data_IF_409516573985
#
_entry.id   IF_409516573985
#
_cell.length_a   1.000
_cell.length_b   1.000
_cell.length_c   1.000
_cell.angle_alpha   90.00
_cell.angle_beta   90.00
_cell.angle_gamma   90.00
#
_symmetry.space_group_name_H-M   'P 1'
#
loop_
_entity.id
_entity.type
_entity.pdbx_description
1 polymer ?
#
# COMPACT_ATOMS: atom_id res chain seq x y z
N UNK A 1 -2.10 5.77 26.04
CA UNK A 1 -3.43 5.22 25.71
C UNK A 1 -3.81 5.90 24.30
N UNK A 2 -3.12 5.11 22.71
CA UNK A 2 -4.14 5.37 21.75
C UNK A 2 -5.39 5.49 21.42
N UNK A 3 -6.34 4.75 22.40
CA UNK A 3 -7.79 4.38 22.19
C UNK A 3 -8.65 5.00 21.65
N UNK A 4 -8.78 6.18 21.34
CA UNK A 4 -10.11 7.38 21.32
C UNK A 4 -9.35 8.76 20.04
N UNK A 5 -8.29 8.17 19.49
CA UNK A 5 -8.32 9.19 18.07
C UNK A 5 -9.37 8.64 17.29
N UNK A 6 -9.91 9.70 16.55
CA UNK A 6 -10.92 9.41 15.44
C UNK A 6 -10.18 9.64 14.36
N UNK A 7 -10.48 9.12 13.22
CA UNK A 7 -9.76 9.38 12.02
C UNK A 7 -10.63 9.43 11.01
N UNK A 8 -10.36 10.17 10.24
CA UNK A 8 -11.33 10.78 8.75
C UNK A 8 -10.74 10.34 7.55
N UNK A 9 -11.65 9.51 6.70
CA UNK A 9 -11.07 9.93 5.43
C UNK A 9 -11.42 10.35 4.18
N UNK A 10 -10.58 11.35 3.50
CA UNK A 10 -11.31 12.53 2.46
C UNK A 10 -11.20 11.53 1.34
N UNK A 11 -11.88 10.96 0.73
CA UNK A 11 -12.33 9.96 -0.61
C UNK A 11 -12.51 8.61 -0.27
N UNK A 12 -13.27 7.63 -0.60
CA UNK A 12 -13.74 6.24 -0.81
C UNK A 12 -13.53 5.52 -2.12
N UNK A 13 -12.38 5.68 -2.13
CA UNK A 13 -11.94 5.02 -3.67
C UNK A 13 -11.51 3.60 -3.28
N UNK A 14 -10.93 2.79 -4.03
CA UNK A 14 -10.85 1.28 -3.93
C UNK A 14 -9.45 1.08 -2.67
N UNK A 15 -8.61 2.18 -2.78
CA UNK A 15 -7.42 2.23 -1.74
C UNK A 15 -8.00 2.47 -0.45
N UNK A 16 -8.93 3.47 -0.28
CA UNK A 16 -9.16 4.01 0.93
C UNK A 16 -10.22 2.75 1.82
N UNK A 17 -11.29 2.05 1.04
CA UNK A 17 -12.25 1.02 0.94
C UNK A 17 -11.09 -0.33 1.50
N UNK A 18 -9.76 -0.20 1.17
CA UNK A 18 -9.31 -1.62 1.58
C UNK A 18 -8.82 -0.75 2.83
N UNK A 19 -7.59 -0.33 3.02
CA UNK A 19 -7.35 0.11 3.91
C UNK A 19 -8.40 0.71 5.56
N UNK A 20 -9.67 0.79 5.05
CA UNK A 20 -10.60 1.17 6.17
C UNK A 20 -11.74 0.03 6.35
N UNK A 21 -11.58 -1.14 5.46
CA UNK A 21 -11.88 -1.93 5.99
C UNK A 21 -10.76 -3.00 6.66
N UNK A 22 -9.39 -3.10 6.44
CA UNK A 22 -8.41 -3.74 6.99
C UNK A 22 -8.21 -3.01 8.41
N UNK A 23 -8.77 -1.68 8.63
CA UNK A 23 -8.65 -0.83 10.41
C UNK A 23 -9.73 -1.83 11.18
N UNK A 24 -11.22 -1.90 10.18
CA UNK A 24 -12.21 -2.31 11.18
C UNK A 24 -12.09 -3.71 11.29
N UNK A 25 -11.17 -4.86 10.43
CA UNK A 25 -11.38 -6.21 10.43
C UNK A 25 -10.79 -6.62 11.15
N UNK A 26 -9.51 -5.83 11.11
CA UNK A 26 -8.59 -6.43 11.73
C UNK A 26 -8.97 -5.62 13.57
N UNK A 27 -9.55 -5.41 13.83
CA UNK A 27 -10.00 -4.67 15.11
C UNK A 27 -9.40 -3.82 15.76
N UNK A 28 -8.13 -3.45 14.93
CA UNK A 28 -6.91 -2.29 15.49
C UNK A 28 -7.67 -0.69 15.77
N UNK A 29 -8.84 -0.58 14.82
CA UNK A 29 -9.78 0.37 15.41
C UNK A 29 -11.27 0.20 15.37
N UNK A 30 -12.23 0.75 16.03
CA UNK A 30 -13.09 0.72 16.45
C UNK A 30 -13.89 1.41 15.18
N UNK A 31 -14.96 0.77 14.31
CA UNK A 31 -15.64 1.48 13.60
C UNK A 31 -16.20 2.55 13.67
N UNK A 32 -16.53 2.92 15.05
CA UNK A 32 -17.58 4.31 15.72
C UNK A 32 -16.47 5.18 15.60
N UNK A 33 -15.15 5.43 15.24
CA UNK A 33 -13.64 6.19 15.49
C UNK A 33 -13.81 6.39 14.18
N UNK A 34 -14.20 6.05 13.03
CA UNK A 34 -13.89 5.97 11.41
C UNK A 34 -14.89 6.68 10.73
N UNK A 35 -14.47 8.43 10.44
CA UNK A 35 -15.45 8.76 9.64
C UNK A 35 -14.81 8.78 7.86
N UNK A 36 -15.60 8.94 6.95
CA UNK A 36 -15.91 9.23 5.62
C UNK A 36 -16.44 9.71 4.86
N UNK A 37 -16.00 10.50 3.92
CA UNK A 37 -16.91 11.66 3.18
C UNK A 37 -16.06 11.23 1.63
N UNK A 38 -16.77 11.52 0.78
CA UNK A 38 -16.37 11.51 -1.09
C UNK A 38 -17.60 11.77 -1.57
N UNK A 39 -17.47 12.21 -2.26
CA UNK A 39 -18.48 13.60 -3.57
C UNK A 39 -19.14 12.27 -4.14
N UNK A 40 -18.88 10.86 -4.30
CA UNK A 40 -19.54 10.13 -4.52
C UNK A 40 -20.38 9.29 -3.30
N UNK A 41 -21.54 9.58 -2.94
CA UNK A 41 -22.24 9.05 -1.91
C UNK A 41 -22.68 7.48 -1.59
N UNK A 42 -22.89 7.19 -2.80
CA UNK A 42 -22.69 5.78 -2.80
C UNK A 42 -21.83 5.24 -2.14
N UNK A 43 -20.48 5.22 -2.48
CA UNK A 43 -19.58 4.37 -1.95
C UNK A 43 -19.75 4.54 -0.53
N UNK A 44 -20.11 5.92 0.05
CA UNK A 44 -19.37 6.37 1.54
C UNK A 44 -20.91 5.62 1.93
N UNK A 45 -21.80 5.43 1.42
CA UNK A 45 -23.05 4.72 1.94
C UNK A 45 -22.28 3.13 2.04
N UNK A 46 -22.04 2.62 0.66
CA UNK A 46 -21.40 1.35 0.60
C UNK A 46 -20.41 0.81 2.21
N UNK A 47 -19.77 1.59 2.50
CA UNK A 47 -18.61 1.44 3.67
C UNK A 47 -19.41 1.55 5.14
N UNK A 48 -20.13 2.67 4.72
CA UNK A 48 -21.08 2.59 6.39
C UNK A 48 -21.75 1.37 6.64
N UNK A 49 -22.82 0.63 5.33
CA UNK A 49 -23.61 -0.35 5.41
C UNK A 49 -22.69 -1.63 5.64
N UNK A 50 -21.12 -1.65 5.44
CA UNK A 50 -20.53 -2.84 5.53
C UNK A 50 -19.92 -2.94 6.99
N UNK A 51 -19.52 -1.78 7.42
CA UNK A 51 -18.47 -1.51 8.46
C UNK A 51 -18.88 -1.07 9.56
N UNK A 52 -19.83 -0.52 9.16
CA UNK A 52 -20.39 0.37 10.72
C UNK A 52 -19.95 1.70 10.92
N UNK A 53 -18.65 2.06 9.64
CA UNK A 53 -18.12 3.37 10.39
C UNK A 53 -19.15 5.24 10.33
N UNK A 54 -18.90 5.94 10.44
CA UNK A 54 -19.55 7.07 10.45
C UNK A 54 -19.57 7.72 8.47
N UNK A 55 -20.33 8.43 8.33
CA UNK A 55 -20.45 8.99 7.12
C UNK A 55 -20.39 10.36 7.58
N UNK A 56 -19.15 11.51 7.05
CA UNK A 56 -19.64 12.90 7.24
C UNK A 56 -20.06 13.44 5.80
N UNK A 57 -20.69 14.66 6.01
CA UNK A 57 -21.71 15.55 4.39
C UNK A 57 -20.30 15.62 3.55
N UNK A 58 -19.29 16.24 3.96
CA UNK A 58 -18.13 16.95 3.65
C UNK A 58 -16.43 16.78 4.09
N UNK A 59 -15.65 17.33 3.43
CA UNK A 59 -14.74 17.15 4.24
C UNK A 59 -14.63 18.34 5.63
N UNK A 60 -15.47 19.66 5.26
CA UNK A 60 -15.08 20.25 6.54
C UNK A 60 -15.62 19.53 8.06
N UNK A 61 -17.06 19.16 7.87
CA UNK A 61 -17.36 18.31 8.47
C UNK A 61 -16.57 17.22 8.91
N UNK A 62 -16.03 16.42 8.43
CA UNK A 62 -15.17 15.34 8.63
C UNK A 62 -13.82 16.17 9.48
N UNK A 63 -13.16 17.08 8.80
CA UNK A 63 -12.06 18.02 9.55
C UNK A 63 -12.53 18.29 11.29
N UNK A 64 -14.05 18.60 11.13
CA UNK A 64 -14.37 19.00 12.38
C UNK A 64 -14.53 17.94 13.53
N UNK A 65 -14.61 16.87 13.37
CA UNK A 65 -14.94 15.43 13.74
C UNK A 65 -14.05 14.77 13.98
N UNK A 66 -12.84 14.88 13.63
CA UNK A 66 -11.64 13.63 13.66
C UNK A 66 -10.35 14.46 14.28
N UNK A 67 -9.71 14.03 14.42
CA UNK A 67 -8.08 14.52 15.20
C UNK A 67 -7.12 13.74 13.84
N UNK A 68 -7.55 12.90 13.35
CA UNK A 68 -6.48 12.47 11.78
C UNK A 68 -7.02 12.67 10.58
N UNK A 69 -6.89 13.00 9.70
CA UNK A 69 -7.30 13.14 8.30
C UNK A 69 -6.09 12.02 7.34
N UNK A 70 -6.96 11.46 6.73
CA UNK A 70 -6.45 10.45 5.61
C UNK A 70 -7.20 11.17 4.01
N UNK A 71 -5.72 11.63 3.20
CA UNK A 71 -5.98 11.97 2.36
C UNK A 71 -5.80 11.04 0.98
N UNK A 72 -7.36 10.45 0.70
CA UNK A 72 -7.55 9.33 0.44
C UNK A 72 -8.18 9.49 -1.20
N UNK A 73 -7.77 10.79 -1.92
CA UNK A 73 -8.27 11.63 -3.16
C UNK A 73 -7.19 11.70 -4.00
N UNK A 74 -7.74 11.68 -5.51
CA UNK A 74 -6.20 11.71 -6.53
C UNK A 74 -5.66 12.99 -6.44
N UNK A 75 -4.62 12.85 -6.62
CA UNK A 75 -3.24 13.73 -6.48
C UNK A 75 -3.78 15.29 -7.40
N UNK A 76 -4.22 15.11 -7.98
CA UNK A 76 -4.80 16.28 -8.95
C UNK A 76 -5.87 17.14 -8.09
N UNK A 77 -6.65 16.53 -7.14
CA UNK A 77 -7.49 17.28 -6.48
C UNK A 77 -7.08 18.18 -5.00
N UNK A 78 -5.31 17.57 -4.92
CA UNK A 78 -4.96 18.34 -4.13
C UNK A 78 -4.92 19.98 -3.95
N UNK A 79 -4.48 20.15 -5.46
CA UNK A 79 -4.64 21.81 -5.13
C UNK A 79 -5.61 22.70 -5.02
N UNK A 80 -7.09 21.93 -5.30
CA UNK A 80 -8.37 22.32 -4.74
C UNK A 80 -9.27 22.76 -3.85
N UNK A 81 -8.87 20.96 -3.03
CA UNK A 81 -9.24 20.36 -1.83
C UNK A 81 -8.05 21.53 -0.79
N UNK A 82 -6.76 21.01 -0.89
CA UNK A 82 -5.89 21.33 0.32
C UNK A 82 -6.35 23.04 0.88
N UNK A 83 -5.64 23.63 -0.20
CA UNK A 83 -6.41 24.89 0.04
C UNK A 83 -7.75 25.40 0.95
N UNK A 84 -8.60 24.60 0.40
CA UNK A 84 -10.02 24.84 0.94
C UNK A 84 -10.44 24.23 2.23
N UNK A 85 -9.62 23.50 3.01
CA UNK A 85 -9.60 22.66 4.20
C UNK A 85 -8.86 23.51 4.96
N UNK A 86 -7.29 24.13 4.72
CA UNK A 86 -6.18 24.39 5.23
C UNK A 86 -6.15 25.11 6.84
N UNK A 87 -7.50 25.81 7.15
CA UNK A 87 -7.48 26.95 7.80
C UNK A 87 -8.26 25.92 9.10
N UNK A 88 -8.91 25.24 9.00
CA UNK A 88 -9.52 24.46 9.56
C UNK A 88 -8.85 22.93 9.98
N UNK A 89 -7.86 22.69 9.21
CA UNK A 89 -6.71 21.77 9.61
C UNK A 89 -5.66 22.70 10.37
N UNK A 90 -5.32 23.65 10.23
CA UNK A 90 -4.33 24.41 10.77
C UNK A 90 -5.02 24.81 12.25
N UNK A 91 -6.11 25.55 12.60
CA UNK A 91 -6.99 25.73 13.97
C UNK A 91 -7.24 24.71 14.77
N UNK A 92 -7.27 23.37 14.28
CA UNK A 92 -7.69 22.29 15.42
C UNK A 92 -6.25 21.65 15.66
N UNK A 93 -4.96 21.70 14.82
CA UNK A 93 -3.99 21.23 14.60
C UNK A 93 -4.00 19.52 14.46
N UNK A 94 -4.94 19.27 13.37
CA UNK A 94 -5.07 18.10 12.96
C UNK A 94 -4.06 17.56 12.27
N UNK A 95 -3.29 16.18 12.67
CA UNK A 95 -2.43 15.45 11.88
C UNK A 95 -3.18 15.14 10.83
N UNK A 96 -2.38 15.00 9.41
CA UNK A 96 -2.47 14.76 8.00
C UNK A 96 -1.85 13.56 7.54
N UNK A 97 -2.17 11.93 7.49
CA UNK A 97 -1.92 11.46 6.56
C UNK A 97 -2.16 11.42 5.17
N UNK A 98 -0.61 11.68 4.28
CA UNK A 98 -1.36 11.06 2.58
C UNK A 98 -1.07 10.01 2.30
N UNK A 99 -1.92 9.25 1.37
CA UNK A 99 -1.72 8.26 0.42
C UNK A 99 -2.04 8.54 -0.94
N UNK A 100 -2.00 9.39 -1.23
CA UNK A 100 -1.80 9.99 -2.48
C UNK A 100 -0.23 9.83 -3.11
N UNK A 101 0.04 9.06 -4.49
CA UNK A 101 0.83 8.91 -5.46
C UNK A 101 1.60 9.88 -5.60
N UNK A 102 3.10 10.46 -5.51
CA UNK A 102 3.61 11.19 -6.55
C UNK A 102 3.40 13.06 -5.95
N UNK A 103 2.94 12.89 -5.02
CA UNK A 103 2.69 13.94 -3.98
C UNK A 103 4.42 14.06 -2.24
N UNK A 104 5.05 14.69 -2.86
CA UNK A 104 5.70 15.02 -0.92
C UNK A 104 5.05 15.89 -0.30
N UNK A 105 5.53 15.56 1.20
CA UNK A 105 5.19 15.72 2.59
C UNK A 105 5.62 17.57 1.99
N UNK A 106 6.67 18.23 1.04
CA UNK A 106 6.64 19.43 1.48
C UNK A 106 5.42 20.19 0.32
N UNK A 107 5.12 19.51 -0.69
CA UNK A 107 3.70 19.89 -1.36
C UNK A 107 2.74 20.26 -0.49
N UNK A 108 2.51 18.79 -0.09
CA UNK A 108 1.64 19.10 1.06
C UNK A 108 1.66 19.79 1.77
N UNK A 109 2.16 20.33 2.89
CA UNK A 109 2.69 21.53 3.57
C UNK A 109 2.49 22.68 3.11
N UNK A 110 2.98 23.06 1.49
CA UNK A 110 3.11 24.00 1.17
C UNK A 110 1.26 24.41 0.85
N UNK A 111 0.53 23.51 0.22
CA UNK A 111 -1.12 23.55 0.18
C UNK A 111 -1.67 23.97 1.62
N UNK A 112 -1.59 23.36 2.28
CA UNK A 112 -2.03 23.44 3.72
C UNK A 112 -1.19 24.66 4.67
N UNK A 113 -0.58 24.91 4.57
CA UNK A 113 -0.08 26.73 5.06
C UNK A 113 1.46 26.13 6.11
N UNK A 114 1.86 25.33 6.24
CA UNK A 114 3.07 24.98 6.63
C UNK A 114 3.29 24.72 8.06
N UNK A 115 2.93 24.35 9.41
CA UNK A 115 2.39 24.46 10.21
C UNK A 115 1.75 22.74 10.59
N UNK A 116 1.58 22.14 10.17
CA UNK A 116 0.49 20.47 10.06
C UNK A 116 1.47 19.26 10.27
N UNK A 117 1.37 18.54 10.90
CA UNK A 117 2.28 17.37 10.74
C UNK A 117 1.63 16.68 9.97
N UNK A 118 2.57 16.37 8.84
CA UNK A 118 1.95 15.37 7.92
C UNK A 118 3.09 14.67 7.83
N UNK A 119 2.37 13.28 7.77
CA UNK A 119 2.73 11.83 6.81
C UNK A 119 2.12 11.58 5.85
N UNK A 120 3.58 11.03 5.03
CA UNK A 120 3.71 10.30 3.88
C UNK A 120 3.54 8.87 3.70
N UNK A 121 2.78 8.58 3.08
CA UNK A 121 2.20 6.42 3.38
C UNK A 121 2.08 6.66 1.50
N UNK A 122 2.49 5.51 1.49
CA UNK A 122 2.79 4.48 0.42
C UNK A 122 2.05 3.25 0.34
N UNK A 123 0.98 2.96 0.31
CA UNK A 123 0.35 1.40 0.08
C UNK A 123 0.92 0.66 -1.08
N UNK A 124 0.62 -0.55 -1.27
CA UNK A 124 0.23 -0.92 -2.42
C UNK A 124 -1.09 -2.08 -2.30
N UNK A 125 -1.68 -2.35 -4.14
CA UNK A 125 -2.82 -2.92 -4.21
C UNK A 125 -3.13 -3.92 -3.31
N UNK A 126 -2.15 -5.30 -2.61
CA UNK A 126 -2.13 -5.88 -1.86
C UNK A 126 -3.45 -5.76 -0.41
N UNK A 127 -3.25 -4.42 -0.27
CA UNK A 127 -4.46 -3.88 0.85
C UNK A 127 -5.52 -4.79 0.46
N UNK A 128 -6.01 -4.22 -0.46
CA UNK A 128 -7.31 -5.53 -0.76
C UNK A 128 -7.56 -6.75 0.00
N UNK A 129 -6.40 -7.52 0.05
CA UNK A 129 -6.18 -8.82 1.03
C UNK A 129 -5.32 -8.85 2.23
N UNK A 130 -5.16 -8.04 2.78
CA UNK A 130 -4.20 -7.64 3.82
C UNK A 130 -2.72 -7.82 3.76
N UNK A 131 -2.35 -8.09 2.89
CA UNK A 131 -0.94 -8.23 2.46
C UNK A 131 -0.31 -7.13 2.23
N UNK A 132 -0.67 -5.86 2.42
CA UNK A 132 0.37 -5.17 1.21
C UNK A 132 1.36 -4.61 2.21
N UNK A 133 2.39 -4.06 1.20
CA UNK A 133 3.35 -3.70 2.09
C UNK A 133 3.54 -1.89 1.75
N UNK A 134 3.61 -0.87 2.98
CA UNK A 134 3.46 -0.13 2.90
C UNK A 134 5.14 0.67 3.13
N UNK A 135 5.22 1.90 2.80
CA UNK A 135 6.73 2.68 3.32
C UNK A 135 5.69 4.19 4.05
N UNK A 136 6.17 4.77 5.34
CA UNK A 136 5.62 6.15 4.87
C UNK A 136 7.05 7.09 5.76
N UNK A 137 7.13 8.00 5.56
CA UNK A 137 7.87 8.98 6.24
C UNK A 137 7.07 10.53 6.97
N UNK A 138 7.60 11.26 7.41
CA UNK A 138 7.17 12.04 8.42
C UNK A 138 8.24 13.45 8.36
N UNK A 139 6.99 14.62 8.16
CA UNK A 139 7.87 16.10 8.63
C UNK A 139 8.31 15.98 9.86
N UNK A 140 9.03 16.71 10.62
CA UNK A 140 9.86 17.08 11.87
C UNK A 140 8.68 17.58 12.70
N UNK A 141 7.27 17.71 12.30
CA UNK A 141 6.40 18.65 13.28
C UNK A 141 5.06 16.74 13.44
N UNK A 142 5.99 15.83 13.49
CA UNK A 142 5.20 14.66 13.69
C UNK A 142 5.69 14.03 14.46
N UNK A 143 5.15 13.66 16.20
CA UNK A 143 5.61 13.29 17.36
C UNK A 143 5.28 11.47 16.94
N UNK A 144 5.86 10.75 18.42
CA UNK A 144 5.78 9.58 18.29
C UNK A 144 4.51 9.17 18.21
N UNK A 145 3.54 9.40 18.80
CA UNK A 145 1.81 9.06 18.92
C UNK A 145 1.71 8.78 17.48
N UNK A 146 1.91 10.07 16.87
CA UNK A 146 1.39 10.27 15.96
C UNK A 146 2.04 9.41 14.56
N UNK A 147 3.43 8.87 14.67
CA UNK A 147 4.16 7.76 14.09
C UNK A 147 3.38 5.97 14.44
N UNK A 148 3.41 6.00 15.56
CA UNK A 148 2.33 4.55 15.89
C UNK A 148 0.93 4.95 15.24
N UNK A 149 0.85 5.87 15.60
CA UNK A 149 -0.89 5.67 14.48
C UNK A 149 -0.65 5.16 12.71
N UNK A 150 0.57 5.94 12.22
CA UNK A 150 0.72 5.14 11.44
C UNK A 150 1.01 4.26 10.87
N UNK A 151 1.73 3.66 11.87
CA UNK A 151 2.42 2.14 12.05
C UNK A 151 0.89 0.81 12.39
N UNK A 152 0.14 1.06 13.28
CA UNK A 152 -1.09 0.70 13.78
C UNK A 152 -2.02 0.75 12.45
N UNK A 153 -2.15 1.69 11.86
CA UNK A 153 -2.96 1.94 10.29
C UNK A 153 -2.64 1.38 9.22
N UNK A 154 -1.15 1.36 9.09
CA UNK A 154 -0.76 0.42 8.20
C UNK A 154 -0.65 -0.83 8.43
N UNK A 155 -0.54 -1.34 9.94
CA UNK A 155 0.18 -2.68 10.03
C UNK A 155 -1.68 -3.47 10.11
N UNK A 156 -2.83 -2.54 10.31
CA UNK A 156 -4.34 -3.45 9.59
C UNK A 156 -4.35 -4.14 8.59
N UNK A 157 -4.12 -3.37 7.61
CA UNK A 157 -3.83 -4.33 6.01
C UNK A 157 -2.08 -4.44 5.24
N UNK A 158 -1.41 -5.10 6.10
CA UNK A 158 -0.31 -5.48 6.10
C UNK A 158 1.20 -5.40 6.49
N UNK A 159 1.98 -5.10 6.09
CA UNK A 159 3.42 -4.51 6.69
C UNK A 159 3.72 -3.19 6.53
N UNK A 160 4.62 -2.26 6.84
CA UNK A 160 4.72 -1.29 7.01
C UNK A 160 6.13 -0.91 7.50
N UNK A 161 7.03 -0.23 6.60
CA UNK A 161 8.63 0.11 6.68
C UNK A 161 8.30 2.01 6.83
N UNK A 162 9.29 2.17 7.75
CA UNK A 162 9.68 4.26 7.71
C UNK A 162 10.80 3.98 6.41
N UNK A 163 11.14 4.64 6.01
CA UNK A 163 12.18 5.50 4.66
C UNK A 163 12.01 6.63 4.37
N UNK A 164 13.74 6.95 3.99
CA UNK A 164 13.48 8.77 3.68
C UNK A 164 12.45 8.74 2.17
N UNK A 165 12.30 10.01 2.07
CA UNK A 165 11.19 10.63 0.86
C UNK A 165 11.95 10.14 -0.33
N UNK A 166 13.46 10.64 -0.23
CA UNK A 166 13.80 9.93 -1.18
C UNK A 166 13.72 8.73 -2.36
N UNK A 167 13.36 7.71 -1.28
CA UNK A 167 13.53 6.23 -1.65
C UNK A 167 11.93 5.94 -2.03
N UNK A 168 11.01 7.28 -1.97
CA UNK A 168 9.42 6.41 -2.62
C UNK A 168 9.78 5.81 -3.91
N UNK A 169 10.05 6.63 -4.40
CA UNK A 169 10.40 6.06 -6.01
C UNK A 169 10.32 4.82 -6.09
N UNK A 170 11.91 4.31 -5.46
CA UNK A 170 12.59 3.10 -5.68
C UNK A 170 11.43 1.93 -5.15
N UNK A 171 10.58 2.38 -3.60
CA UNK A 171 9.55 1.58 -3.13
C UNK A 171 8.82 1.54 -4.40
N UNK A 172 7.98 2.51 -4.38
CA UNK A 172 7.24 2.61 -5.54
C UNK A 172 7.34 1.56 -6.88
N UNK A 173 8.47 1.67 -7.20
CA UNK A 173 9.23 0.23 -8.50
C UNK A 173 8.86 -1.06 -7.53
N UNK A 174 9.37 -1.23 -6.59
CA UNK A 174 9.40 -2.63 -5.87
C UNK A 174 8.10 -3.04 -5.57
N UNK A 175 7.01 -2.35 -4.65
CA UNK A 175 6.23 -2.87 -3.77
C UNK A 175 4.89 -2.08 -4.50
N UNK A 176 5.01 -1.10 -5.62
CA UNK A 176 3.79 -0.50 -6.21
C UNK A 176 3.56 -1.30 -7.47
N UNK A 177 4.45 -1.10 -7.95
CA UNK A 177 4.59 -1.82 -9.66
C UNK A 177 4.86 -3.64 -9.72
N UNK A 178 5.67 -4.44 -8.85
CA UNK A 178 5.95 -5.44 -8.87
C UNK A 178 4.67 -6.66 -8.72
N UNK A 179 3.43 -6.03 -8.00
CA UNK A 179 2.51 -7.13 -7.83
C UNK A 179 1.93 -6.96 -9.60
N UNK A 180 2.12 -6.03 -10.59
CA UNK A 180 1.71 -6.72 -11.87
C UNK A 180 2.85 -7.46 -12.52
N UNK A 181 4.01 -7.39 -11.74
CA UNK A 181 5.48 -8.48 -12.21
C UNK A 181 5.00 -9.86 -12.03
N UNK A 182 4.48 -9.77 -10.64
CA UNK A 182 4.39 -11.17 -9.71
C UNK A 182 2.83 -12.16 -10.73
N UNK A 183 1.99 -10.75 -10.82
CA UNK A 183 1.39 -11.50 -11.63
C UNK A 183 1.31 -12.21 -13.19
N UNK A 184 2.37 -11.60 -14.14
CA UNK A 184 2.95 -12.35 -14.87
C UNK A 184 3.73 -13.56 -15.10
N UNK A 185 4.76 -13.56 -14.10
CA UNK A 185 5.67 -14.86 -13.41
C UNK A 185 4.30 -16.02 -13.31
N UNK A 186 3.23 -15.53 -12.23
CA UNK A 186 2.43 -16.34 -11.69
C UNK A 186 1.31 -17.08 -13.40
N UNK A 187 0.99 -16.29 -14.44
CA UNK A 187 0.50 -16.62 -15.62
C UNK A 187 1.07 -17.65 -16.28
N UNK A 188 2.71 -16.82 -16.22
CA UNK A 188 3.57 -17.75 -17.30
C UNK A 188 3.85 -19.45 -16.80
N UNK A 189 4.00 -19.71 -15.23
CA UNK A 189 3.94 -20.65 -14.94
C UNK A 189 2.71 -21.85 -15.12
N UNK A 190 1.67 -21.69 -15.10
CA UNK A 190 0.21 -21.42 -15.32
C UNK A 190 0.10 -21.83 -16.60
N UNK A 191 0.42 -21.10 -17.73
CA UNK A 191 0.84 -21.38 -19.46
C UNK A 191 1.67 -22.56 -19.54
N UNK A 192 2.96 -22.39 -18.69
CA UNK A 192 3.48 -23.64 -18.72
C UNK A 192 2.55 -24.53 -18.73
N UNK A 193 2.50 -24.81 -17.55
CA UNK A 193 1.03 -25.60 -17.03
C UNK A 193 0.19 -26.23 -18.40
N UNK A 194 -0.18 -25.31 -18.65
CA UNK A 194 -1.45 -25.91 -19.71
C UNK A 194 -0.53 -26.88 -21.08
N UNK A 195 0.53 -25.95 -21.47
CA UNK A 195 1.38 -26.65 -22.34
C UNK A 195 1.74 -27.93 -22.12
N UNK A 196 2.21 -28.28 -21.21
CA UNK A 196 2.48 -29.66 -20.60
C UNK A 196 1.03 -30.75 -19.85
N UNK A 197 0.02 -30.32 -20.56
CA UNK A 197 -1.37 -30.72 -19.99
C UNK A 197 -2.32 -30.24 -18.84
N UNK A 198 -1.68 -29.60 -17.69
CA UNK A 198 -2.72 -29.38 -16.86
C UNK A 198 -3.80 -28.37 -17.23
N UNK A 199 -4.91 -28.50 -16.53
CA UNK A 199 -6.32 -28.08 -16.75
C UNK A 199 -5.95 -26.32 -16.25
N UNK A 200 -6.41 -25.62 -17.05
CA UNK A 200 -6.04 -23.94 -16.79
C UNK A 200 -6.02 -23.34 -15.56
N UNK A 201 -7.45 -23.87 -15.19
CA UNK A 201 -7.83 -23.17 -13.76
C UNK A 201 -6.52 -23.41 -12.92
N UNK A 202 -6.50 -25.50 -12.53
CA UNK A 202 -5.47 -25.97 -11.71
C UNK A 202 -4.00 -25.25 -12.25
N UNK A 203 -3.75 -25.00 -12.99
CA UNK A 203 -2.63 -24.82 -13.26
C UNK A 203 -2.07 -23.26 -12.71
N UNK A 204 -3.23 -22.03 -12.45
CA UNK A 204 -3.23 -21.09 -12.40
C UNK A 204 -3.39 -21.25 -10.95
N UNK A 205 -4.06 -21.94 -10.24
CA UNK A 205 -4.27 -22.10 -8.26
C UNK A 205 -2.42 -23.13 -7.90
N UNK A 206 -2.09 -23.92 -8.90
CA UNK A 206 -0.95 -24.12 -8.60
C UNK A 206 0.21 -23.29 -8.01
N UNK A 207 0.46 -22.28 -9.23
CA UNK A 207 1.11 -21.31 -9.60
C UNK A 207 0.82 -20.25 -8.52
N UNK A 208 -0.09 -19.60 -8.18
CA UNK A 208 -0.06 -18.77 -7.04
C UNK A 208 -0.19 -19.24 -5.81
N UNK A 209 -0.65 -20.72 -5.85
CA UNK A 209 -0.15 -20.92 -4.32
C UNK A 209 1.20 -21.37 -4.24
N UNK A 210 2.36 -21.84 -4.93
CA UNK A 210 3.53 -22.00 -5.38
C UNK A 210 4.50 -20.33 -4.66
N UNK A 211 3.75 -19.47 -5.42
CA UNK A 211 4.75 -18.13 -5.41
C UNK A 211 4.56 -17.62 -4.04
N UNK A 212 3.06 -17.88 -3.54
CA UNK A 212 2.63 -17.29 -2.31
C UNK A 212 3.77 -18.15 -1.42
N UNK A 213 3.65 -19.02 -1.04
CA UNK A 213 4.57 -20.32 -0.73
C UNK A 213 5.79 -19.65 -0.24
N UNK A 214 6.43 -19.51 -1.40
CA UNK A 214 7.66 -19.00 -1.57
C UNK A 214 8.10 -17.73 -1.05
N UNK A 215 6.99 -17.08 -1.23
CA UNK A 215 7.30 -15.36 -0.53
C UNK A 215 7.42 -15.27 1.17
N UNK A 216 6.25 -16.48 1.22
CA UNK A 216 6.26 -16.63 2.62
C UNK A 216 7.53 -17.04 3.37
N UNK A 217 7.92 -18.12 2.48
CA UNK A 217 9.24 -18.84 3.33
C UNK A 217 10.19 -17.81 3.32
N UNK A 218 10.77 -17.30 2.45
CA UNK A 218 11.03 -15.59 2.68
C UNK A 218 11.57 -14.64 3.63
N UNK A 219 10.24 -14.45 3.74
CA UNK A 219 9.35 -13.75 5.10
C UNK A 219 10.12 -14.21 6.32
N UNK A 220 9.70 -15.50 6.34
CA UNK A 220 9.72 -16.17 7.80
C UNK A 220 11.28 -16.76 8.02
N UNK A 221 12.06 -16.75 6.89
CA UNK A 221 13.70 -17.20 6.97
C UNK A 221 14.43 -16.29 7.09
N UNK A 222 15.61 -16.58 7.69
CA UNK A 222 16.62 -15.87 7.96
C UNK A 222 17.67 -16.06 6.92
N UNK A 223 17.68 -16.95 6.25
CA UNK A 223 18.45 -17.75 5.13
C UNK A 223 18.44 -16.48 3.57
N UNK A 224 19.68 -16.62 3.14
CA UNK A 224 19.72 -15.61 1.72
C UNK A 224 19.18 -16.32 0.52
N UNK A 225 18.09 -15.74 0.15
CA UNK A 225 17.35 -16.39 -1.17
C UNK A 225 18.01 -17.35 -1.82
N UNK A 226 19.19 -17.19 -2.16
CA UNK A 226 20.06 -18.12 -3.06
C UNK A 226 20.55 -20.02 -2.07
N UNK A 227 20.74 -19.83 -1.30
CA UNK A 227 20.63 -20.75 0.26
C UNK A 227 19.12 -21.72 -0.17
N UNK A 228 18.07 -20.83 -0.14
CA UNK A 228 16.74 -21.40 -0.40
C UNK A 228 16.50 -22.24 -1.88
N UNK A 229 17.36 -21.62 -2.64
CA UNK A 229 17.28 -22.07 -4.31
C UNK A 229 17.88 -23.39 -3.89
N UNK A 230 18.92 -23.23 -3.45
CA UNK A 230 20.11 -24.73 -3.43
C UNK A 230 19.77 -25.61 -2.78
N UNK A 231 18.72 -25.90 -1.48
CA UNK A 231 17.81 -26.10 -1.04
C UNK A 231 17.44 -27.21 -1.75
N UNK A 232 16.60 -26.57 -3.22
CA UNK A 232 15.45 -26.56 -3.84
C UNK A 232 16.19 -27.57 -5.00
N UNK A 233 17.49 -27.44 -5.45
CA UNK A 233 17.98 -27.50 -6.07
C UNK A 233 18.82 -28.97 -6.10
N UNK A 234 18.75 -30.38 -6.00
CA UNK A 234 19.24 -31.67 -6.14
C UNK A 234 20.57 -31.61 -7.19
N UNK A 235 21.70 -32.09 -6.93
CA UNK A 235 22.52 -32.79 -7.88
C UNK A 235 21.68 -33.32 -9.54
N UNK A 236 21.98 -33.20 -10.59
CA UNK A 236 21.26 -33.33 -11.57
C UNK A 236 19.74 -33.45 -11.76
N UNK A 237 19.36 -32.93 -10.70
CA UNK A 237 17.89 -32.61 -10.57
C UNK A 237 17.09 -31.96 -11.50
N UNK A 238 15.93 -31.86 -11.82
CA UNK A 238 15.03 -31.49 -12.25
C UNK A 238 14.62 -29.94 -12.54
N UNK A 239 14.89 -29.13 -10.35
CA UNK A 239 15.00 -28.23 -10.74
C UNK A 239 16.49 -27.06 -10.90
N UNK A 240 17.49 -27.94 -10.83
CA UNK A 240 18.57 -27.02 -11.14
C UNK A 240 18.66 -26.71 -12.71
N UNK A 241 17.81 -27.93 -13.62
CA UNK A 241 17.72 -27.53 -15.00
C UNK A 241 16.81 -26.12 -15.33
N UNK A 242 15.89 -25.94 -14.31
CA UNK A 242 14.78 -25.24 -14.64
C UNK A 242 15.41 -23.93 -14.24
N UNK A 243 16.22 -23.60 -12.93
CA UNK A 243 17.57 -22.04 -12.58
C UNK A 243 18.17 -22.08 -13.96
N UNK A 244 19.06 -23.23 -14.04
CA UNK A 244 19.77 -22.70 -15.60
C UNK A 244 19.61 -21.96 -16.59
N UNK A 245 17.98 -22.87 -16.99
CA UNK A 245 17.61 -22.12 -18.22
C UNK A 245 17.00 -20.85 -18.01
N UNK A 246 16.18 -20.21 -16.88
CA UNK A 246 16.06 -18.95 -16.78
C UNK A 246 17.61 -18.06 -16.77
N UNK A 247 18.63 -18.82 -15.74
CA UNK A 247 19.87 -18.16 -16.00
C UNK A 247 20.45 -17.24 -17.21
N UNK A 248 20.13 -18.42 -17.82
CA UNK A 248 21.01 -18.34 -19.61
C UNK A 248 19.58 -17.71 -20.51
N UNK A 249 18.24 -17.63 -20.51
CA UNK A 249 17.38 -16.61 -20.78
C UNK A 249 17.64 -15.31 -19.95
N UNK A 250 18.42 -14.86 -19.42
CA UNK A 250 18.69 -13.57 -18.50
C UNK A 250 17.46 -12.76 -17.51
N UNK A 251 16.90 -14.15 -17.16
CA UNK A 251 15.72 -13.52 -16.04
C UNK A 251 15.96 -12.42 -15.14
N UNK A 252 17.44 -12.76 -14.23
CA UNK A 252 17.44 -11.68 -13.58
C UNK A 252 17.53 -10.34 -14.02
N UNK A 253 18.53 -10.20 -14.98
CA UNK A 253 18.61 -8.79 -16.15
C UNK A 253 17.34 -8.19 -16.40
N UNK A 254 16.25 -9.18 -16.87
CA UNK A 254 15.18 -8.77 -17.44
C UNK A 254 14.26 -7.82 -16.12
N UNK A 255 14.35 -8.62 -14.67
CA UNK A 255 13.89 -8.10 -13.50
C UNK A 255 14.20 -6.86 -13.37
N UNK A 256 15.68 -6.97 -13.19
CA UNK A 256 16.28 -5.78 -12.49
C UNK A 256 15.84 -4.40 -13.82
N UNK A 257 15.81 -4.80 -15.37
CA UNK A 257 15.52 -3.69 -16.28
C UNK A 257 14.03 -3.00 -16.31
N UNK A 258 13.03 -4.39 -15.50
CA UNK A 258 11.65 -3.84 -15.53
C UNK A 258 11.26 -2.63 -14.20
N UNK A 259 12.29 -3.12 -12.93
CA UNK A 259 12.35 -2.08 -12.37
C UNK A 259 12.76 -0.90 -12.36
N UNK A 260 14.15 -0.68 -13.26
CA UNK A 260 14.36 0.20 -13.87
C UNK A 260 13.69 1.35 -14.34
N UNK A 261 13.20 0.96 -15.13
CA UNK A 261 12.00 1.21 -16.26
C UNK A 261 11.01 2.26 -14.98
N UNK A 262 10.02 1.61 -14.16
CA UNK A 262 9.12 2.05 -13.52
C UNK A 262 10.42 2.90 -12.30
N UNK A 263 10.87 2.81 -11.86
CA UNK A 263 11.74 3.98 -10.88
C UNK A 263 12.39 5.50 -11.69
N UNK A 264 12.95 4.95 -13.41
CA UNK A 264 12.61 6.43 -13.99
C UNK A 264 11.47 6.44 -14.19
N UNK A 265 11.10 6.01 -14.64
CA UNK A 265 9.28 6.97 -14.81
C UNK A 265 8.71 7.55 -13.56
N UNK A 266 8.35 6.72 -12.40
CA UNK A 266 8.05 7.39 -11.10
C UNK A 266 9.10 8.63 -10.86
N UNK A 267 10.37 8.70 -11.28
CA UNK A 267 11.19 9.79 -11.33
C UNK A 267 10.47 11.09 -11.72
N UNK A 268 10.06 10.98 -13.27
CA UNK A 268 9.60 12.05 -13.67
C UNK A 268 8.83 12.60 -14.20
N UNK A 269 7.39 11.66 -12.77
CA UNK A 269 5.86 12.57 -12.72
C UNK A 269 6.04 13.69 -11.80
#
# INVERSE_FOLDING_TARGET
>A
MVNDMKIGFIGAGNMASAIVGGAVKSGKFASNDIYVCDINEEKVNKLKTELGVNAAADALELINSVDTVVLAVKPNVFASLLPSVSKNINNKGTFVISIAAGKSVAEINNLLGSNVPVARVMPNINATVLEAMSAYCCNALVNDEQKALVEKLCSSFGKVVSIEEEKFSIFSAIAGCSPAYAYMFIDSLARAGVKNGLAKGQALEIAAQTVLGSAKKILESNEHPWELVDRVCSPGGTTIEGVCALQENGFEATVTSAVDASYLKDKSL
#
